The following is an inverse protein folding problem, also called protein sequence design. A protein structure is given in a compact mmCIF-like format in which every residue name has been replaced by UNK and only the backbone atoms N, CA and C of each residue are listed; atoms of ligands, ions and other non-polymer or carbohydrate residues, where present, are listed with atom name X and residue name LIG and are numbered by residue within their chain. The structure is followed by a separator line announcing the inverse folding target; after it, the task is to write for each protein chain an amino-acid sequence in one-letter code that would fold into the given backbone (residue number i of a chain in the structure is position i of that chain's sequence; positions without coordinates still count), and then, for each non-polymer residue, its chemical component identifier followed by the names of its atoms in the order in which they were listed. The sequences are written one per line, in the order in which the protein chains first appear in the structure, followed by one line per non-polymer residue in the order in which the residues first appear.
data_IF_341290278636
#
_entry.id   IF_341290278636
#
_cell.length_a   1.000
_cell.length_b   1.000
_cell.length_c   1.000
_cell.angle_alpha   90.00
_cell.angle_beta   90.00
_cell.angle_gamma   90.00
#
_symmetry.space_group_name_H-M   'P 1'
#
loop_
_entity.id
_entity.type
_entity.pdbx_description
1 polymer ?
#
# COMPACT_ATOMS: atom_id res chain seq x y z
N UNK A 1 -8.54 -3.85 3.56
CA UNK A 1 -9.41 -4.91 3.67
C UNK A 1 -10.50 -3.77 4.27
N UNK A 2 -10.35 -2.80 5.42
CA UNK A 2 -11.58 -2.22 5.89
C UNK A 2 -11.49 -1.05 4.49
N UNK A 3 -11.00 -0.43 3.67
CA UNK A 3 -11.12 0.18 2.79
C UNK A 3 -12.10 0.23 1.57
N UNK A 4 -11.75 -1.22 0.96
CA UNK A 4 -12.59 -1.61 0.16
C UNK A 4 -14.02 -2.32 0.69
N UNK A 5 -14.02 -2.71 2.04
CA UNK A 5 -15.37 -2.45 2.92
C UNK A 5 -16.08 -0.88 3.08
N UNK A 6 -15.24 0.01 3.34
CA UNK A 6 -16.14 1.18 3.28
C UNK A 6 -17.03 1.59 2.68
N UNK A 7 -16.14 1.46 1.19
CA UNK A 7 -16.57 2.07 -0.32
C UNK A 7 -17.71 0.86 -0.38
N UNK A 8 -17.47 -0.14 -0.40
CA UNK A 8 -18.49 -1.16 -0.65
C UNK A 8 -19.37 -1.05 0.19
N UNK A 9 -19.39 -1.06 1.20
CA UNK A 9 -20.57 -0.23 2.41
C UNK A 9 -21.42 0.80 2.23
N UNK A 10 -20.95 1.90 1.57
CA UNK A 10 -21.09 2.91 1.16
C UNK A 10 -22.13 2.51 0.00
N UNK A 11 -21.52 1.90 -1.33
CA UNK A 11 -22.16 1.45 -2.34
C UNK A 11 -23.52 0.29 -2.10
N UNK A 12 -23.19 -0.32 -0.92
CA UNK A 12 -24.16 -1.80 -0.58
C UNK A 12 -25.38 -0.55 0.22
N UNK A 13 -25.23 0.22 0.67
CA UNK A 13 -26.34 1.49 1.24
C UNK A 13 -26.74 2.53 0.09
N UNK A 14 -26.66 2.56 -0.65
CA UNK A 14 -26.86 3.31 -2.35
C UNK A 14 -27.93 2.37 -2.63
N UNK A 15 -28.78 1.64 -1.82
CA UNK A 15 -29.94 1.27 -2.76
C UNK A 15 -30.91 1.93 -3.28
N UNK A 16 -30.89 1.90 -5.03
CA UNK A 16 -31.43 2.36 -5.99
C UNK A 16 -33.16 2.43 -5.51
N UNK A 17 -33.68 3.52 -5.40
CA UNK A 17 -35.08 3.07 -5.36
C UNK A 17 -35.42 2.81 -6.83
N UNK A 18 -35.84 1.43 -6.87
CA UNK A 18 -36.61 1.25 -8.02
C UNK A 18 -36.93 2.19 -9.08
N UNK A 19 -36.85 2.15 -10.17
CA UNK A 19 -37.41 3.07 -11.36
C UNK A 19 -39.07 3.12 -11.76
N UNK A 20 -39.36 2.06 -11.11
CA UNK A 20 -40.65 1.27 -11.50
C UNK A 20 -42.11 2.37 -11.27
N UNK A 21 -42.16 3.33 -10.67
CA UNK A 21 -43.46 4.36 -10.05
C UNK A 21 -43.42 5.67 -11.00
N UNK A 22 -42.62 5.68 -11.94
CA UNK A 22 -42.76 7.44 -12.82
C UNK A 22 -42.53 6.78 -14.13
N UNK A 23 -43.40 6.46 -14.77
CA UNK A 23 -43.20 6.27 -16.55
C UNK A 23 -42.73 7.92 -17.03
N UNK A 24 -41.60 8.37 -17.79
CA UNK A 24 -41.19 9.76 -18.37
C UNK A 24 -40.54 10.91 -18.01
N UNK A 25 -40.00 10.55 -17.14
CA UNK A 25 -38.67 11.74 -16.14
C UNK A 25 -37.62 11.04 -15.63
N UNK A 26 -36.62 10.30 -16.39
CA UNK A 26 -35.18 10.03 -15.40
C UNK A 26 -34.61 10.94 -15.24
N UNK A 27 -34.92 12.07 -13.95
CA UNK A 27 -34.54 12.57 -12.81
C UNK A 27 -33.66 11.51 -12.23
N UNK A 28 -32.33 11.85 -11.82
CA UNK A 28 -31.12 11.40 -10.73
C UNK A 28 -31.49 11.64 -9.48
N UNK A 29 -32.86 10.92 -8.84
CA UNK A 29 -32.99 10.76 -7.35
C UNK A 29 -31.79 10.08 -6.64
N UNK A 30 -31.20 11.37 -5.78
CA UNK A 30 -30.35 11.03 -5.04
C UNK A 30 -30.59 10.59 -3.58
N UNK A 31 -30.04 9.40 -3.43
CA UNK A 31 -30.41 8.90 -2.09
C UNK A 31 -30.43 10.09 -0.18
N UNK A 32 -31.37 10.52 -0.53
CA UNK A 32 -31.42 11.65 1.08
C UNK A 32 -31.23 10.28 2.51
N UNK A 33 -30.44 9.78 2.25
CA UNK A 33 -30.37 8.84 3.37
C UNK A 33 -29.39 9.49 4.49
N UNK A 34 -30.02 10.43 5.24
CA UNK A 34 -29.15 11.06 6.15
C UNK A 34 -28.22 9.67 6.97
N UNK A 35 -27.28 9.24 6.67
CA UNK A 35 -26.82 7.85 7.62
C UNK A 35 -26.34 8.59 8.80
N UNK A 36 -26.70 8.24 9.58
CA UNK A 36 -26.18 8.47 10.75
C UNK A 36 -24.71 8.83 10.79
N UNK A 37 -24.20 9.63 11.12
CA UNK A 37 -22.71 10.06 11.06
C UNK A 37 -22.09 9.83 12.34
N UNK A 38 -21.35 8.75 12.43
CA UNK A 38 -20.22 8.24 13.20
C UNK A 38 -19.53 9.27 13.39
N UNK A 39 -19.56 9.76 14.30
CA UNK A 39 -18.59 11.12 14.90
C UNK A 39 -17.03 10.46 15.07
N UNK A 40 -17.08 9.06 14.99
CA UNK A 40 -15.59 8.87 15.12
C UNK A 40 -15.23 8.13 13.84
N UNK A 41 -16.19 7.65 13.29
CA UNK A 41 -15.64 7.87 11.76
C UNK A 41 -15.39 8.82 10.88
N UNK A 42 -15.96 9.86 11.26
CA UNK A 42 -16.25 11.38 10.53
C UNK A 42 -15.04 12.33 11.14
N UNK A 43 -14.18 12.18 12.28
CA UNK A 43 -13.36 12.72 12.76
C UNK A 43 -12.11 11.89 12.65
N UNK A 44 -11.84 10.08 11.95
CA UNK A 44 -10.90 9.51 11.64
C UNK A 44 -10.83 10.24 10.04
N UNK A 45 -11.56 9.97 9.27
CA UNK A 45 -11.04 10.64 8.12
C UNK A 45 -11.23 11.83 7.25
N UNK A 46 -11.58 13.06 8.18
CA UNK A 46 -11.66 14.42 7.98
C UNK A 46 -10.30 14.89 8.59
N UNK A 47 -10.06 14.79 9.69
CA UNK A 47 -8.76 14.91 10.31
C UNK A 47 -7.95 13.80 10.15
N UNK A 48 -7.74 12.88 10.90
CA UNK A 48 -6.69 11.90 11.00
C UNK A 48 -6.18 11.69 9.97
N UNK A 49 -6.74 11.33 9.29
CA UNK A 49 -6.65 10.72 7.37
C UNK A 49 -5.57 11.61 6.92
N UNK A 50 -6.05 12.96 6.54
CA UNK A 50 -5.47 13.87 5.84
C UNK A 50 -3.75 14.22 6.45
N UNK A 51 -4.35 14.46 7.66
CA UNK A 51 -2.99 14.68 8.48
C UNK A 51 -1.51 13.56 8.25
N UNK A 52 -1.91 12.26 8.40
CA UNK A 52 -1.16 11.16 8.39
C UNK A 52 -0.45 11.32 6.58
N UNK A 53 -1.81 11.53 5.95
CA UNK A 53 -1.10 11.62 4.68
C UNK A 53 -0.32 12.78 3.97
N UNK A 54 -0.64 13.92 4.52
CA UNK A 54 0.47 15.05 4.47
C UNK A 54 1.58 15.19 5.48
N UNK A 55 2.06 14.11 6.49
CA UNK A 55 3.30 14.20 7.69
C UNK A 55 3.94 12.84 6.64
N UNK A 56 3.09 11.79 5.90
CA UNK A 56 3.84 10.63 4.80
C UNK A 56 3.89 10.90 4.29
N UNK A 57 3.87 12.11 3.40
CA UNK A 57 4.06 12.48 2.03
C UNK A 57 5.14 13.12 2.24
N UNK A 58 5.49 14.07 3.27
CA UNK A 58 6.70 14.63 3.77
C UNK A 58 8.12 13.73 4.19
N UNK A 59 7.52 12.66 4.83
CA UNK A 59 8.54 11.37 5.52
C UNK A 59 8.99 10.92 3.90
N UNK A 60 7.95 10.49 3.05
CA UNK A 60 8.50 9.74 1.58
C UNK A 60 9.25 10.82 0.92
N UNK A 61 8.92 11.92 0.50
CA UNK A 61 9.87 12.48 -0.19
C UNK A 61 11.02 12.82 0.55
N UNK A 62 11.23 12.97 1.45
CA UNK A 62 12.94 13.32 2.41
C UNK A 62 13.50 11.79 2.34
N UNK A 63 12.82 10.88 2.10
CA UNK A 63 13.53 9.40 1.91
C UNK A 63 14.03 9.29 0.23
N UNK A 64 13.06 10.00 -0.30
CA UNK A 64 13.47 9.78 -1.89
C UNK A 64 14.69 10.65 -2.04
N UNK A 65 14.75 12.09 -1.74
CA UNK A 65 15.88 12.93 -1.68
C UNK A 65 17.09 12.19 -0.90
N UNK A 66 17.48 12.20 0.06
CA UNK A 66 18.43 11.22 0.92
C UNK A 66 18.54 9.89 0.06
N UNK A 67 17.54 9.14 0.07
CA UNK A 67 18.34 7.79 -1.03
C UNK A 67 18.94 7.76 -2.25
N UNK A 68 18.51 9.02 -3.05
CA UNK A 68 18.74 8.81 -4.55
C UNK A 68 20.06 9.36 -4.27
N UNK A 69 20.52 10.25 -3.58
CA UNK A 69 21.98 10.48 -3.61
C UNK A 69 23.11 10.05 -4.15
N UNK A 70 24.09 10.39 -4.95
CA UNK A 70 24.88 9.25 -5.53
C UNK A 70 26.25 8.51 -4.63
N UNK A 71 26.64 9.52 -3.10
CA UNK A 71 27.30 8.97 -2.55
C UNK A 71 26.83 8.01 -1.49
N UNK A 72 25.14 7.82 -1.59
CA UNK A 72 24.57 6.30 -0.89
C UNK A 72 24.06 5.38 -2.27
N UNK A 73 24.66 5.18 -3.07
CA UNK A 73 24.18 3.91 -3.84
C UNK A 73 24.43 2.61 -3.96
N UNK A 74 23.72 1.73 -3.25
CA UNK A 74 23.81 0.96 -2.54
C UNK A 74 21.97 0.25 -2.57
N UNK A 75 22.33 -1.24 -3.18
CA UNK A 75 21.32 -1.97 -3.16
C UNK A 75 19.63 -1.72 -2.44
N UNK A 76 20.00 -1.96 -0.90
CA UNK A 76 19.26 -1.58 -0.12
C UNK A 76 18.50 0.08 -0.47
N UNK A 77 19.63 1.37 -0.74
CA UNK A 77 18.73 2.58 -0.67
C UNK A 77 17.84 2.81 -1.66
N UNK A 78 18.48 1.55 -3.31
CA UNK A 78 17.65 1.61 -3.95
C UNK A 78 16.32 0.85 -3.92
N UNK A 79 15.76 0.02 -3.27
CA UNK A 79 14.64 -0.67 -2.62
C UNK A 79 14.12 0.35 -1.27
N UNK A 80 14.69 0.81 -0.78
CA UNK A 80 13.87 2.40 0.39
C UNK A 80 13.59 2.91 -0.96
N UNK A 81 14.33 3.68 -1.39
CA UNK A 81 14.05 5.11 -2.81
C UNK A 81 12.43 4.64 -3.13
N UNK A 82 12.73 3.59 -3.84
CA UNK A 82 11.61 2.47 -4.67
C UNK A 82 10.24 2.54 -3.82
N UNK A 83 10.32 2.25 -2.22
CA UNK A 83 9.48 1.83 -1.41
C UNK A 83 8.85 3.14 -0.97
N UNK A 84 9.58 4.27 -0.91
CA UNK A 84 8.99 5.77 -0.75
C UNK A 84 8.20 6.11 -1.84
N UNK A 85 8.55 5.69 -3.01
CA UNK A 85 7.73 5.85 -4.46
C UNK A 85 6.32 5.13 -4.13
N UNK A 86 6.55 3.70 -3.86
CA UNK A 86 5.39 3.11 -3.83
C UNK A 86 4.29 4.17 -2.79
N UNK A 87 4.91 4.21 -1.43
CA UNK A 87 3.58 5.11 -0.24
C UNK A 87 3.63 6.36 -0.58
N UNK A 88 4.35 7.01 -1.66
CA UNK A 88 3.66 8.43 -1.87
C UNK A 88 2.46 8.21 -2.45
N UNK A 89 2.87 7.58 -3.69
CA UNK A 89 1.59 6.82 -4.82
C UNK A 89 0.70 6.76 -4.03
N UNK A 90 0.60 5.25 -2.92
CA UNK A 90 -0.19 5.00 -1.95
C UNK A 90 -1.24 6.22 -1.60
N UNK A 91 0.07 6.88 -0.84
CA UNK A 91 -1.13 8.49 0.28
C UNK A 91 -1.53 9.42 -1.05
N UNK A 92 -0.64 9.88 -2.05
CA UNK A 92 -1.61 10.93 -2.59
C UNK A 92 -3.19 10.33 -3.05
N UNK A 93 -3.14 8.64 -4.27
CA UNK A 93 -3.89 8.43 -4.59
C UNK A 93 -4.99 7.96 -3.30
N UNK A 94 -4.73 7.71 -1.98
CA UNK A 94 -5.97 7.71 -0.94
C UNK A 94 -6.55 8.73 -0.61
N UNK A 95 -5.71 9.86 -0.42
CA UNK A 95 -5.86 11.65 -0.14
C UNK A 95 -7.01 11.94 -1.39
N UNK A 96 -6.60 11.71 -3.00
CA UNK A 96 -8.08 11.86 -3.58
C UNK A 96 -9.19 10.91 -3.78
N UNK A 97 -8.75 10.01 -2.89
CA UNK A 97 -10.21 9.29 -2.37
C UNK A 97 -11.22 9.21 -1.62
N UNK A 98 -10.27 9.59 -0.03
CA UNK A 98 -11.21 9.24 1.03
C UNK A 98 -11.24 10.86 1.23
N UNK A 99 -11.05 12.12 1.18
CA UNK A 99 -11.36 13.26 1.08
C UNK A 99 -12.56 13.57 1.00
N UNK A 100 -12.82 13.32 -1.00
CA UNK A 100 -14.32 13.52 -1.55
C UNK A 100 -15.00 12.69 -1.00
N UNK A 101 -14.66 11.57 -0.64
CA UNK A 101 -15.44 10.55 -0.10
C UNK A 101 -16.49 10.93 0.86
N UNK A 102 -15.53 11.61 2.50
CA UNK A 102 -16.26 12.10 3.14
C UNK A 102 -16.84 13.40 3.22
N UNK A 103 -16.35 14.10 2.30
CA UNK A 103 -16.88 15.33 1.79
C UNK A 103 -18.50 15.09 1.09
N UNK A 104 -18.67 13.84 0.40
CA UNK A 104 -20.13 13.65 -0.39
C UNK A 104 -20.96 12.91 0.62
N UNK A 105 -20.38 12.20 2.06
CA UNK A 105 -20.90 11.25 2.92
C UNK A 105 -21.50 12.87 4.03
N UNK A 106 -20.98 14.07 4.14
CA UNK A 106 -21.30 14.88 5.05
C UNK A 106 -22.51 15.64 4.04
N UNK A 107 -22.38 15.87 3.02
CA UNK A 107 -23.44 16.45 2.11
C UNK A 107 -24.63 15.96 1.98
N UNK A 108 -24.40 14.31 2.30
CA UNK A 108 -25.82 13.46 2.02
C UNK A 108 -26.11 12.75 0.20
N UNK A 109 -24.83 12.58 0.47
CA UNK A 109 -25.07 12.04 -1.10
C UNK A 109 -25.58 12.77 -2.08
N UNK A 110 -25.90 13.69 -2.46
CA UNK A 110 -26.70 14.90 -3.11
C UNK A 110 -25.88 15.40 -4.47
N UNK A 111 -26.76 15.99 -5.12
CA UNK A 111 -26.39 16.38 -6.61
C UNK A 111 -24.80 17.39 -6.09
N UNK A 112 -23.68 16.96 -5.84
CA UNK A 112 -22.30 18.26 -5.44
C UNK A 112 -21.61 18.08 -6.27
N UNK A 113 -20.89 18.81 -6.13
CA UNK A 113 -19.13 19.20 -6.91
C UNK A 113 -18.23 18.12 -6.42
N UNK A 114 -18.63 18.08 -5.25
CA UNK A 114 -17.67 17.00 -4.68
C UNK A 114 -18.03 15.50 -4.36
N UNK A 115 -19.22 14.98 -4.22
CA UNK A 115 -19.50 13.85 -5.11
C UNK A 115 -19.48 13.14 -5.96
N UNK A 116 -19.89 13.98 -7.10
CA UNK A 116 -19.24 14.31 -8.95
C UNK A 116 -17.57 13.73 -8.95
N UNK A 117 -16.87 14.49 -8.15
CA UNK A 117 -15.66 14.15 -8.35
C UNK A 117 -14.77 12.97 -7.76
N UNK A 118 -16.00 12.74 -6.67
CA UNK A 118 -15.31 11.58 -6.21
C UNK A 118 -15.76 10.20 -6.25
N UNK A 119 -17.33 10.33 -7.53
CA UNK A 119 -17.82 9.09 -8.11
C UNK A 119 -16.88 8.98 -9.50
N UNK A 120 -16.18 10.01 -9.83
CA UNK A 120 -15.72 10.12 -11.45
C UNK A 120 -14.17 9.70 -11.24
N UNK A 121 -13.67 10.06 -9.74
CA UNK A 121 -12.18 9.52 -9.78
C UNK A 121 -11.87 8.26 -9.28
N UNK A 122 -12.78 7.97 -8.53
CA UNK A 122 -12.19 6.52 -7.68
C UNK A 122 -12.60 5.41 -8.52
N UNK A 123 -12.89 5.14 -9.46
CA UNK A 123 -12.67 4.14 -10.39
C UNK A 123 -10.99 4.15 -11.08
N UNK A 124 -10.38 5.01 -11.04
CA UNK A 124 -9.10 5.28 -11.36
C UNK A 124 -8.35 5.14 -9.60
N UNK A 125 -8.32 5.69 -8.98
CA UNK A 125 -7.37 6.46 -7.59
C UNK A 125 -7.64 5.09 -7.22
N UNK A 126 -8.36 4.21 -6.79
CA UNK A 126 -8.56 3.15 -5.89
C UNK A 126 -7.80 1.98 -6.64
N UNK A 127 -7.91 1.52 -7.56
CA UNK A 127 -6.84 0.62 -8.34
C UNK A 127 -5.53 0.91 -8.03
N UNK A 128 -5.23 2.64 -8.34
CA UNK A 128 -4.22 2.67 -8.58
C UNK A 128 -3.12 2.78 -7.15
N UNK A 129 -3.86 3.42 -5.72
CA UNK A 129 -3.48 2.67 -4.58
C UNK A 129 -3.47 1.77 -4.12
N UNK A 130 -4.40 0.46 -4.56
CA UNK A 130 -4.05 -0.71 -3.82
C UNK A 130 -2.69 -1.48 -5.21
N UNK A 131 -2.61 -1.06 -6.38
CA UNK A 131 -0.99 -1.55 -6.96
C UNK A 131 -0.14 -1.20 -5.98
N UNK A 132 0.03 0.48 -5.49
CA UNK A 132 0.88 0.86 -4.63
C UNK A 132 0.84 0.03 -3.20
N UNK A 133 0.01 -0.34 -3.09
CA UNK A 133 0.14 -1.17 -1.55
C UNK A 133 0.92 -2.49 -1.96
N UNK A 134 0.18 -3.02 -2.85
CA UNK A 134 1.30 -4.04 -3.18
C UNK A 134 2.12 -4.00 -3.39
N UNK A 135 2.87 -3.07 -4.40
CA UNK A 135 4.19 -2.93 -4.54
C UNK A 135 5.09 -2.42 -3.47
N UNK A 136 4.53 -1.84 -2.56
CA UNK A 136 5.67 -1.68 -1.26
C UNK A 136 5.76 -3.08 -0.63
N UNK A 137 4.76 -3.48 0.03
CA UNK A 137 4.87 -5.02 0.43
C UNK A 137 5.44 -5.89 -0.12
N UNK A 138 5.55 -5.65 -1.97
CA UNK A 138 6.40 -6.79 -2.09
C UNK A 138 8.12 -6.19 -2.38
N UNK A 139 8.17 -5.28 -2.35
CA UNK A 139 9.38 -4.51 -1.85
C UNK A 139 10.11 -4.42 -0.41
N UNK A 140 9.22 -4.54 0.31
CA UNK A 140 9.77 -4.79 2.11
C UNK A 140 10.19 -6.69 2.29
N UNK A 141 9.32 -7.10 1.17
CA UNK A 141 10.25 -8.25 1.04
C UNK A 141 11.35 -8.47 0.60
N UNK A 142 11.43 -8.05 -0.50
CA UNK A 142 12.83 -7.79 -1.54
C UNK A 142 13.83 -7.27 -0.50
N UNK A 143 13.97 -6.36 0.07
CA UNK A 143 14.87 -5.83 0.82
C UNK A 143 15.08 -6.71 2.21
N UNK A 144 14.25 -7.52 2.85
CA UNK A 144 14.28 -8.83 3.46
C UNK A 144 15.62 -9.52 2.87
N UNK A 145 14.72 -10.24 1.93
CA UNK A 145 16.02 -11.06 1.15
C UNK A 145 17.37 -10.57 0.95
N UNK A 146 17.06 -9.08 0.05
CA UNK A 146 18.46 -8.59 0.02
C UNK A 146 19.11 -8.66 1.77
N UNK A 147 18.75 -8.17 2.44
CA UNK A 147 19.72 -8.38 4.14
C UNK A 147 20.19 -9.41 4.01
N UNK A 148 19.65 -10.71 4.06
CA UNK A 148 19.50 -11.86 4.54
C UNK A 148 20.59 -12.31 3.32
N UNK A 149 20.36 -12.24 2.28
CA UNK A 149 21.69 -12.47 1.59
C UNK A 149 22.85 -11.80 2.06
N UNK A 150 23.10 -10.40 2.16
CA UNK A 150 24.07 -9.29 2.54
C UNK A 150 24.59 -10.45 4.06
N UNK A 151 23.90 -10.61 5.11
CA UNK A 151 24.43 -11.03 6.05
C UNK A 151 24.85 -12.81 5.91
N UNK A 152 24.33 -13.40 5.33
CA UNK A 152 24.63 -14.66 5.48
C UNK A 152 24.98 -15.17 4.15
N UNK A 153 25.79 -14.53 3.28
CA UNK A 153 26.56 -14.85 2.15
C UNK A 153 27.35 -13.41 1.69
N UNK A 154 28.35 -13.12 2.25
CA UNK A 154 29.05 -11.86 2.25
C UNK A 154 29.89 -11.97 1.19
N UNK A 155 30.06 -12.94 0.45
CA UNK A 155 31.37 -13.19 -0.83
C UNK A 155 30.35 -13.11 -1.93
N UNK A 156 29.32 -13.47 -2.23
CA UNK A 156 28.17 -13.14 -2.89
C UNK A 156 27.53 -12.49 -3.21
N UNK A 157 27.30 -11.77 -1.80
CA UNK A 157 26.31 -10.29 -1.68
C UNK A 157 27.02 -9.06 -2.64
N UNK A 158 28.00 -9.13 -2.41
CA UNK A 158 29.04 -8.19 -3.78
C UNK A 158 28.33 -8.63 -5.00
N UNK A 159 28.31 -9.57 -5.70
CA UNK A 159 27.52 -9.70 -6.71
C UNK A 159 26.02 -9.65 -7.15
N UNK A 160 25.05 -10.16 -5.69
CA UNK A 160 23.53 -10.19 -5.74
C UNK A 160 23.12 -8.91 -5.83
N UNK A 161 23.76 -8.47 -4.32
CA UNK A 161 22.96 -7.26 -3.91
C UNK A 161 23.83 -5.61 -4.70
N UNK A 162 23.10 -5.59 -6.12
CA UNK A 162 23.66 -4.53 -6.88
C UNK A 162 22.79 -3.47 -6.84
N UNK A 163 22.93 -2.30 -7.32
CA UNK A 163 21.79 -1.65 -7.30
C UNK A 163 21.19 -1.53 -8.59
N UNK A 164 21.63 -1.64 -9.46
CA UNK A 164 21.42 -2.63 -10.93
C UNK A 164 20.10 -3.31 -10.49
N UNK A 165 20.56 -4.37 -10.13
CA UNK A 165 19.65 -5.69 -9.91
C UNK A 165 18.34 -4.89 -9.61
N UNK A 166 18.42 -4.45 -8.03
CA UNK A 166 17.68 -3.42 -7.01
C UNK A 166 16.85 -2.53 -8.36
N UNK A 167 16.92 -1.89 -9.07
CA UNK A 167 16.12 -1.17 -9.55
C UNK A 167 15.41 -2.64 -10.60
N UNK A 168 15.82 -3.42 -11.24
CA UNK A 168 15.31 -4.37 -12.07
C UNK A 168 14.03 -5.53 -11.28
N UNK A 169 14.28 -5.39 -9.76
CA UNK A 169 13.46 -6.24 -9.38
C UNK A 169 12.00 -4.92 -8.93
N UNK A 170 12.50 -4.08 -8.29
CA UNK A 170 11.77 -2.72 -8.30
C UNK A 170 10.76 -2.74 -9.28
N UNK A 171 10.90 -2.87 -10.87
CA UNK A 171 10.50 -3.23 -12.07
C UNK A 171 9.18 -4.65 -12.01
N UNK A 172 10.07 -5.32 -12.05
CA UNK A 172 9.24 -6.70 -11.92
C UNK A 172 8.28 -6.23 -10.76
N UNK A 173 8.48 -6.71 -9.76
CA UNK A 173 7.27 -5.59 -8.66
C UNK A 173 6.55 -4.65 -9.12
N UNK A 174 6.61 -3.97 -9.70
CA UNK A 174 5.87 -3.26 -10.10
C UNK A 174 5.14 -3.46 -11.07
N UNK A 175 5.75 -4.26 -12.22
CA UNK A 175 4.56 -5.28 -13.31
C UNK A 175 4.00 -6.18 -12.49
N UNK A 176 4.34 -7.31 -11.58
CA UNK A 176 3.52 -8.16 -10.47
C UNK A 176 2.52 -7.40 -9.86
N UNK A 177 2.70 -6.03 -9.33
CA UNK A 177 1.99 -5.65 -8.65
C UNK A 177 0.51 -4.88 -9.43
N UNK A 178 1.15 -4.23 -10.81
CA UNK A 178 0.22 -3.91 -11.24
C UNK A 178 -1.17 -4.98 -12.20
N UNK A 179 -0.24 -6.24 -12.44
CA UNK A 179 -0.86 -7.32 -13.34
C UNK A 179 -2.03 -8.05 -12.47
N UNK A 180 -1.51 -7.68 -10.59
CA UNK A 180 -2.03 -8.79 -9.85
C UNK A 180 -3.69 -7.86 -9.48
N UNK A 181 -3.38 -6.60 -9.57
CA UNK A 181 -4.60 -5.38 -9.50
C UNK A 181 -5.32 -5.16 -10.50
N UNK A 182 -4.80 -5.41 -11.96
CA UNK A 182 -5.52 -4.90 -12.70
C UNK A 182 -6.91 -5.29 -13.31
N UNK A 183 -7.59 -6.16 -12.66
CA UNK A 183 -8.98 -6.95 -12.46
C UNK A 183 -9.47 -5.64 -11.74
N UNK A 184 -8.93 -5.05 -10.90
CA UNK A 184 -9.92 -4.20 -9.77
C UNK A 184 -9.88 -2.91 -10.82
N UNK A 185 -9.58 -2.06 -11.75
CA UNK A 185 -10.19 -1.32 -12.84
C UNK A 185 -11.45 -1.30 -13.21
N UNK A 186 -11.75 -2.61 -13.50
CA UNK A 186 -13.13 -2.86 -13.96
C UNK A 186 -14.36 -3.20 -12.92
N UNK A 187 -13.56 -2.72 -11.82
CA UNK A 187 -14.46 -4.19 -10.56
C UNK A 187 -16.22 -2.96 -10.02
N UNK A 188 -15.70 -1.12 -10.39
CA UNK A 188 -16.30 -0.25 -10.49
C UNK A 188 -16.47 0.16 -11.39
N UNK A 189 -17.53 0.73 -11.83
CA UNK A 189 -18.53 1.63 -13.07
C UNK A 189 -19.41 2.82 -12.93
N UNK A 190 -19.47 3.61 -13.50
CA UNK A 190 -20.50 4.35 -13.45
C UNK A 190 -22.03 4.21 -14.14
N UNK A 191 -22.69 4.65 -13.58
CA UNK A 191 -24.06 4.51 -13.48
C UNK A 191 -24.52 6.01 -14.53
N UNK A 192 -25.59 5.74 -15.28
CA UNK A 192 -26.35 6.80 -16.06
C UNK A 192 -26.39 8.18 -15.83
N UNK A 193 -26.60 8.50 -14.25
CA UNK A 193 -26.74 9.58 -13.00
C UNK A 193 -25.10 9.88 -12.87
N UNK A 194 -24.01 9.36 -13.33
CA UNK A 194 -22.84 9.27 -12.95
C UNK A 194 -22.31 8.36 -11.28
N UNK A 195 -23.41 8.13 -11.08
CA UNK A 195 -22.88 7.06 -9.90
C UNK A 195 -21.55 6.42 -9.53
N UNK A 196 -21.45 5.95 -8.65
CA UNK A 196 -20.38 4.88 -8.42
C UNK A 196 -21.02 3.60 -8.14
N UNK A 197 -21.29 2.58 -9.27
CA UNK A 197 -21.83 1.71 -8.78
C UNK A 197 -20.84 -0.25 -9.18
N UNK A 198 -21.47 -0.77 -8.42
CA UNK A 198 -20.38 -2.18 -8.55
C UNK A 198 -20.80 -2.66 -10.00
N UNK A 199 -19.08 -3.43 -11.07
CA UNK A 199 -19.43 -4.49 -11.65
C UNK A 199 -20.03 -5.40 -11.75
N UNK A 200 -20.75 -6.07 -12.65
CA UNK A 200 -21.17 -7.57 -12.62
C UNK A 200 -19.45 -8.51 -12.23
N UNK A 201 -18.61 -7.81 -12.83
CA UNK A 201 -17.61 -8.86 -11.65
C UNK A 201 -16.99 -8.89 -10.63
N UNK A 202 -17.54 -7.76 -10.04
CA UNK A 202 -17.29 -7.58 -8.49
C UNK A 202 -18.75 -8.38 -7.47
N UNK A 203 -19.91 -8.24 -8.12
CA UNK A 203 -20.96 -9.00 -7.91
C UNK A 203 -21.31 -10.81 -7.79
N UNK A 204 -20.11 -11.24 -8.73
CA UNK A 204 -19.34 -12.18 -9.00
C UNK A 204 -19.44 -12.92 -7.46
N UNK A 205 -20.01 -14.01 -6.87
CA UNK A 205 -19.62 -14.84 -5.47
C UNK A 205 -18.30 -15.10 -5.36
N UNK A 206 -17.92 -15.68 -6.37
CA UNK A 206 -16.22 -16.43 -6.45
C UNK A 206 -15.45 -15.76 -6.98
N UNK A 207 -15.54 -14.91 -7.84
CA UNK A 207 -14.65 -14.05 -8.16
C UNK A 207 -14.30 -12.95 -6.87
N UNK A 208 -15.54 -12.66 -5.36
CA UNK A 208 -15.53 -11.72 -4.41
C UNK A 208 -14.68 -12.74 -3.49
N UNK A 209 -14.70 -13.85 -3.41
CA UNK A 209 -14.51 -14.77 -2.40
C UNK A 209 -12.81 -15.68 -2.80
N UNK A 210 -12.88 -15.71 -4.10
CA UNK A 210 -11.28 -16.17 -4.29
C UNK A 210 -10.24 -15.30 -4.18
N UNK A 211 -10.44 -14.62 -5.62
CA UNK A 211 -9.79 -13.64 -5.93
C UNK A 211 -9.82 -12.66 -4.98
N UNK A 212 -10.73 -11.35 -4.84
CA UNK A 212 -10.58 -10.33 -4.06
C UNK A 212 -10.38 -10.71 -2.81
N UNK A 213 -10.77 -12.12 -1.58
CA UNK A 213 -10.57 -12.38 -0.21
C UNK A 213 -9.65 -13.40 -0.44
N UNK A 214 -9.29 -14.47 -0.79
CA UNK A 214 -8.25 -15.57 -0.53
C UNK A 214 -7.09 -14.63 -1.04
N UNK A 215 -6.98 -14.37 -2.33
CA UNK A 215 -5.97 -13.85 -3.17
C UNK A 215 -5.18 -12.62 -2.65
N UNK A 216 -6.02 -11.96 -1.94
CA UNK A 216 -5.12 -10.69 -0.90
C UNK A 216 -4.56 -10.88 0.41
N UNK A 217 -5.26 -12.18 0.99
CA UNK A 217 -5.12 -12.85 2.15
C UNK A 217 -4.07 -13.14 1.74
N UNK A 218 -3.72 -14.23 0.61
CA UNK A 218 -2.58 -14.92 0.60
C UNK A 218 -0.96 -14.21 0.24
N UNK A 219 -1.13 -13.72 -0.87
CA UNK A 219 0.05 -12.76 -1.67
C UNK A 219 0.11 -11.56 -0.93
N UNK A 220 -1.18 -10.66 -0.06
CA UNK A 220 -0.55 -9.72 0.76
C UNK A 220 -0.46 -9.59 2.09
N UNK A 221 -0.62 -10.96 2.48
CA UNK A 221 -0.69 -10.75 4.22
C UNK A 221 0.27 -12.16 4.30
N UNK A 222 -0.01 -13.20 4.46
CA UNK A 222 0.18 -14.54 4.75
C UNK A 222 1.41 -14.96 3.95
N UNK A 223 1.78 -15.08 2.80
CA UNK A 223 3.24 -15.23 1.99
C UNK A 223 4.27 -13.70 2.63
N UNK A 224 3.83 -12.89 2.46
CA UNK A 224 4.62 -11.53 2.85
C UNK A 224 5.09 -11.39 4.19
N UNK A 225 4.12 -11.86 4.86
CA UNK A 225 4.37 -11.87 6.49
C UNK A 225 5.33 -12.74 6.58
N UNK A 226 4.72 -14.55 6.75
CA UNK A 226 5.68 -15.45 6.70
C UNK A 226 7.37 -15.21 6.12
N UNK A 227 7.56 -15.10 4.69
CA UNK A 227 8.78 -14.60 4.58
C UNK A 227 9.10 -13.45 5.22
N UNK A 228 8.71 -12.19 5.63
CA UNK A 228 9.70 -11.53 6.31
C UNK A 228 9.94 -12.05 8.12
N UNK A 229 9.19 -12.53 8.20
CA UNK A 229 9.55 -13.18 9.75
C UNK A 229 10.27 -14.27 9.74
N UNK A 230 10.45 -15.05 9.18
CA UNK A 230 11.31 -16.64 8.69
C UNK A 230 12.89 -15.66 8.15
N UNK A 231 12.60 -14.60 7.39
CA UNK A 231 13.99 -13.89 6.75
C UNK A 231 14.76 -13.15 8.27
N UNK A 232 13.84 -12.45 8.94
CA UNK A 232 14.11 -11.19 9.41
C UNK A 232 14.91 -12.15 10.91
N UNK A 233 14.31 -13.00 11.47
CA UNK A 233 14.76 -14.31 12.22
C UNK A 233 16.08 -14.61 11.85
N UNK A 234 16.34 -15.09 10.77
CA UNK A 234 17.79 -15.65 10.42
C UNK A 234 18.71 -14.73 10.10
N UNK A 235 18.66 -13.04 9.57
CA UNK A 235 19.49 -11.85 9.89
C UNK A 235 19.87 -11.55 11.42
N UNK A 236 18.98 -11.79 11.97
CA UNK A 236 18.84 -11.45 13.47
C UNK A 236 20.19 -12.07 14.09
N UNK A 237 19.83 -13.24 14.02
CA UNK A 237 20.99 -14.70 14.70
C UNK A 237 22.50 -14.29 14.02
N UNK A 238 22.15 -14.36 12.82
CA UNK A 238 23.64 -14.03 11.94
C UNK A 238 24.51 -12.59 11.80
N UNK A 239 23.57 -12.03 12.49
CA UNK A 239 23.60 -10.70 12.58
C UNK A 239 24.47 -10.39 14.53
N UNK A 240 24.05 -11.36 14.80
CA UNK A 240 24.19 -11.63 16.47
C UNK A 240 25.75 -12.38 16.35
N UNK A 241 26.09 -13.16 15.94
CA UNK A 241 26.87 -13.80 15.78
C UNK A 241 28.10 -13.42 14.98
N UNK A 242 27.89 -12.70 13.74
CA UNK A 242 29.03 -12.16 13.83
C UNK A 242 29.58 -10.91 14.59
N UNK A 243 28.81 -10.29 15.77
CA UNK A 243 28.94 -9.52 16.52
C UNK A 243 29.87 -10.27 17.93
N UNK A 244 29.56 -11.20 18.43
CA UNK A 244 30.43 -12.03 18.93
C UNK A 244 31.45 -12.58 19.09
N UNK A 245 31.75 -12.76 17.42
CA UNK A 245 33.00 -13.02 16.93
C UNK A 245 33.67 -12.29 16.83
N UNK A 246 33.25 -10.48 16.34
CA UNK A 246 34.28 -9.26 16.35
C UNK A 246 34.29 -8.83 17.83
N UNK A 247 33.63 -9.19 18.43
CA UNK A 247 33.91 -8.73 20.05
C UNK A 247 34.97 -9.80 20.77
N UNK A 248 34.95 -10.87 20.78
CA UNK A 248 36.11 -12.15 21.09
C UNK A 248 37.22 -11.41 20.51
N UNK A 249 37.45 -10.82 19.22
CA UNK A 249 38.23 -10.63 18.21
C UNK A 249 39.14 -9.61 19.03
N UNK A 250 38.14 -8.39 19.60
CA UNK A 250 38.46 -6.96 20.08
C UNK A 250 39.28 -7.12 21.26
N UNK A 251 38.71 -8.13 22.08
CA UNK A 251 39.24 -7.96 23.58
C UNK A 251 40.18 -9.43 23.25
N UNK A 252 40.77 -10.17 22.66
CA UNK A 252 41.75 -11.01 22.38
C UNK A 252 42.72 -10.24 21.88
N UNK A 253 42.69 -8.72 21.45
CA UNK A 253 43.82 -8.14 21.00
C UNK A 253 44.62 -7.32 21.93
N UNK A 254 43.11 -6.65 22.67
CA UNK A 254 43.90 -5.76 23.76
C UNK A 254 44.41 -7.03 24.87
N UNK A 255 43.96 -7.86 25.14
CA UNK A 255 44.60 -8.62 26.38
C UNK A 255 46.31 -8.76 25.66
N UNK A 256 46.71 -9.31 24.15
CA UNK A 256 47.72 -9.24 23.62
C UNK A 256 48.80 -8.13 23.77
N UNK A 257 48.23 -6.57 23.29
CA UNK A 257 49.02 -5.82 23.67
C UNK A 257 49.19 -5.12 25.30
N UNK A 258 48.07 -6.03 26.09
CA UNK A 258 48.67 -5.71 27.58
C UNK A 258 49.99 -6.62 28.08
N UNK A 259 49.86 -7.75 27.25
CA UNK A 259 51.36 -8.99 27.74
C UNK A 259 52.64 -8.16 26.73
N UNK A 260 52.75 -7.56 25.54
CA UNK A 260 53.70 -7.05 25.30
C UNK A 260 53.99 -5.56 26.07
N UNK A 261 53.60 -4.86 26.79
CA UNK A 261 53.59 -3.96 27.35
C UNK A 261 54.53 -4.50 28.82
N UNK A 262 54.13 -5.73 29.30
CA UNK A 262 54.89 -6.02 30.71
C UNK A 262 56.13 -6.72 30.32
#
# INVERSE_FOLDING_TARGET
MALNSTIVSLLSNTTLVDPTDLPGLSTCTYPTSFAEVDYISTYIYLLAIPFICVLGACAAVMCIVVFTRKQMRSSLNVYLAGLSVFDLILLFFSALTFSPLQGCVLQGHGDTAVCHFFWRTTPWTLPISNIAQCGSVWTCVAVTVDRFLAVNYPLHSKIWCTPRRAASILLAITVFSVSFKAPMFFELTNDECGRLRTSSLRDNKYYKEYYVTFGYLIALLLIPWAVMIVLNVFVVKAVHKAYKIRRSMQGGKNNQEEKDRR
#
